data_IF_337087236253
#
_entry.id   IF_337087236253
#
_cell.length_a   1.000
_cell.length_b   1.000
_cell.length_c   1.000
_cell.angle_alpha   90.00
_cell.angle_beta   90.00
_cell.angle_gamma   90.00
#
_symmetry.space_group_name_H-M   'P 1'
#
loop_
_entity.id
_entity.type
_entity.pdbx_description
1 polymer ?
#
# COMPACT_ATOMS: atom_id res chain seq x y z
N UNK A 1 -15.05 -50.24 27.51
CA UNK A 1 -13.62 -49.41 26.23
C UNK A 1 -12.19 -50.03 26.89
N UNK A 2 -11.39 -50.62 25.80
CA UNK A 2 -9.73 -50.69 25.88
C UNK A 2 -9.38 -49.13 26.04
N UNK A 3 -8.43 -48.90 26.85
CA UNK A 3 -7.20 -47.79 27.00
C UNK A 3 -6.95 -47.48 25.38
N UNK A 4 -6.67 -48.32 24.31
CA UNK A 4 -6.13 -47.95 23.14
C UNK A 4 -7.62 -47.62 22.17
N UNK A 5 -8.68 -47.34 22.51
CA UNK A 5 -10.19 -47.45 21.95
C UNK A 5 -10.05 -45.90 22.56
N UNK A 6 -10.00 -45.45 23.14
CA UNK A 6 -9.74 -43.97 24.26
C UNK A 6 -9.14 -43.52 23.34
N UNK A 7 -7.61 -43.76 23.27
CA UNK A 7 -6.38 -42.96 22.90
C UNK A 7 -6.74 -42.59 21.23
N UNK A 8 -7.51 -43.83 20.62
CA UNK A 8 -7.86 -43.73 19.12
C UNK A 8 -8.80 -42.48 19.09
N UNK A 9 -9.74 -42.65 20.10
CA UNK A 9 -10.92 -41.39 19.45
C UNK A 9 -10.40 -40.38 20.53
N UNK A 10 -9.82 -40.58 21.07
CA UNK A 10 -8.69 -38.46 21.34
C UNK A 10 -7.96 -38.30 20.00
N UNK A 11 -7.34 -38.60 20.06
CA UNK A 11 -6.40 -38.95 18.42
C UNK A 11 -7.50 -38.13 17.20
N UNK A 12 -8.48 -39.23 17.31
CA UNK A 12 -9.14 -38.48 15.90
C UNK A 12 -10.05 -37.17 16.26
N UNK A 13 -10.59 -37.02 17.45
CA UNK A 13 -11.15 -35.77 17.84
C UNK A 13 -10.16 -35.05 17.69
N UNK A 14 -8.35 -34.76 18.18
CA UNK A 14 -7.90 -33.76 18.12
C UNK A 14 -7.45 -33.42 16.58
N UNK A 15 -7.55 -34.44 15.57
CA UNK A 15 -7.47 -34.20 14.56
C UNK A 15 -8.72 -33.63 13.97
N UNK A 16 -9.62 -33.35 13.96
CA UNK A 16 -10.90 -32.97 13.39
C UNK A 16 -10.93 -31.68 14.48
N UNK A 17 -10.53 -31.22 15.67
CA UNK A 17 -10.38 -29.74 15.81
C UNK A 17 -9.34 -29.10 15.12
N UNK A 18 -8.06 -29.98 14.91
CA UNK A 18 -7.00 -29.15 13.97
C UNK A 18 -7.74 -28.99 12.48
N UNK A 19 -8.22 -29.73 11.98
CA UNK A 19 -9.27 -29.56 10.83
C UNK A 19 -9.89 -28.58 10.72
N UNK A 20 -10.75 -28.49 12.21
CA UNK A 20 -12.04 -27.32 11.59
C UNK A 20 -10.94 -26.09 11.84
N UNK A 21 -10.23 -25.75 12.87
CA UNK A 21 -9.53 -24.64 12.67
C UNK A 21 -8.91 -24.14 11.43
N UNK A 22 -8.03 -25.11 10.69
CA UNK A 22 -7.34 -24.94 9.57
C UNK A 22 -8.47 -24.36 8.72
N UNK A 23 -9.61 -24.97 8.56
CA UNK A 23 -11.02 -24.72 7.43
C UNK A 23 -11.31 -23.26 8.12
N UNK A 24 -11.31 -22.86 9.66
CA UNK A 24 -12.01 -21.40 9.35
C UNK A 24 -10.74 -20.80 9.29
N UNK A 25 -9.40 -20.41 9.20
CA UNK A 25 -8.62 -19.50 9.22
C UNK A 25 -8.66 -19.92 7.49
N UNK A 26 -8.55 -20.52 6.72
CA UNK A 26 -8.33 -21.13 5.09
C UNK A 26 -9.64 -19.98 4.70
N UNK A 27 -11.02 -20.78 5.14
CA UNK A 27 -12.34 -20.12 4.61
C UNK A 27 -12.74 -18.78 5.34
N UNK A 28 -12.82 -18.29 6.79
CA UNK A 28 -13.52 -17.71 6.92
C UNK A 28 -13.29 -16.47 7.62
N UNK A 29 -11.00 -16.96 8.19
CA UNK A 29 -11.19 -15.39 8.64
C UNK A 29 -10.05 -14.51 7.81
N UNK A 30 -10.96 -13.55 7.24
CA UNK A 30 -10.68 -12.93 5.89
C UNK A 30 -9.90 -12.00 6.41
N UNK A 31 -8.51 -11.46 6.20
CA UNK A 31 -8.10 -10.38 6.89
C UNK A 31 -7.64 -9.77 5.38
N UNK A 32 -7.63 -8.52 5.29
CA UNK A 32 -7.88 -7.43 4.13
C UNK A 32 -6.70 -6.58 5.03
N UNK A 33 -5.51 -6.65 4.30
CA UNK A 33 -4.15 -6.60 4.75
C UNK A 33 -3.19 -5.86 3.29
N UNK A 34 -2.22 -4.28 3.64
CA UNK A 34 -1.87 -4.01 2.28
C UNK A 34 -0.52 -3.19 3.37
N UNK A 35 0.58 -3.33 2.24
CA UNK A 35 1.74 -2.58 3.07
C UNK A 35 2.20 -2.30 1.59
N UNK A 36 2.76 -0.83 2.05
CA UNK A 36 3.43 -0.01 0.80
C UNK A 36 4.75 0.59 1.25
N UNK A 37 5.64 0.70 0.63
CA UNK A 37 7.21 1.34 0.57
C UNK A 37 7.36 2.71 -0.55
N UNK A 38 8.37 2.87 -0.39
CA UNK A 38 8.88 4.03 -0.91
C UNK A 38 10.50 2.69 -1.62
N UNK A 39 10.11 2.80 -2.62
CA UNK A 39 11.22 2.01 -3.65
C UNK A 39 11.73 2.59 -4.33
N UNK A 40 12.11 3.89 -4.74
CA UNK A 40 13.07 4.72 -5.26
C UNK A 40 12.39 5.86 -5.74
N UNK A 41 13.65 6.83 -5.96
CA UNK A 41 13.31 7.87 -5.74
C UNK A 41 14.11 8.69 -7.28
N UNK A 42 13.72 9.18 -8.05
CA UNK A 42 14.70 9.13 -9.42
C UNK A 42 14.33 11.03 -10.09
N UNK A 43 15.61 11.55 -9.55
CA UNK A 43 15.57 13.03 -9.60
C UNK A 43 15.33 13.60 -11.50
N UNK A 44 15.82 12.78 -11.94
CA UNK A 44 15.75 12.92 -13.76
C UNK A 44 15.71 11.22 -14.35
N UNK A 45 14.48 11.11 -15.12
CA UNK A 45 14.32 10.19 -16.11
C UNK A 45 14.18 10.24 -17.10
N UNK A 46 15.15 10.24 -18.11
CA UNK A 46 14.98 10.39 -20.03
C UNK A 46 13.20 10.72 -19.97
N UNK A 47 12.34 10.08 -19.99
CA UNK A 47 10.66 10.24 -20.32
C UNK A 47 9.80 10.95 -19.64
N UNK A 48 10.89 11.80 -18.92
CA UNK A 48 9.80 12.88 -17.82
C UNK A 48 10.69 14.23 -17.47
N UNK A 49 10.48 14.95 -18.61
CA UNK A 49 11.33 16.19 -18.92
C UNK A 49 10.43 17.12 -17.55
N UNK A 50 11.01 17.72 -16.89
CA UNK A 50 10.39 18.68 -15.87
C UNK A 50 9.78 17.78 -14.76
N UNK A 51 9.94 16.70 -14.26
CA UNK A 51 9.38 15.63 -13.62
C UNK A 51 10.29 14.70 -12.77
N UNK A 52 10.34 14.38 -11.34
CA UNK A 52 10.72 13.44 -10.73
C UNK A 52 10.14 12.23 -10.83
N UNK A 53 10.58 10.91 -11.15
CA UNK A 53 9.78 9.60 -11.01
C UNK A 53 9.94 9.57 -9.41
N UNK A 54 8.98 9.41 -8.69
CA UNK A 54 9.25 8.29 -7.64
C UNK A 54 7.79 7.12 -7.60
N UNK A 55 8.50 6.17 -7.38
CA UNK A 55 8.23 4.52 -7.20
C UNK A 55 7.73 4.24 -5.95
N UNK A 56 6.61 3.73 -5.66
CA UNK A 56 6.11 2.77 -4.87
C UNK A 56 5.97 1.72 -4.57
N UNK A 57 6.67 0.72 -4.00
CA UNK A 57 6.28 -0.84 -3.94
C UNK A 57 4.96 -1.02 -3.01
N UNK A 58 3.89 -1.85 -3.53
CA UNK A 58 2.82 -1.67 -2.55
C UNK A 58 2.74 -3.49 -2.96
N UNK A 59 2.41 -4.30 -1.55
CA UNK A 59 2.05 -5.33 -1.77
C UNK A 59 0.61 -5.70 -0.58
N UNK A 60 -0.28 -6.80 -1.44
CA UNK A 60 -1.46 -7.23 -0.51
C UNK A 60 -0.58 -8.48 0.54
N UNK A 61 -0.97 -8.03 1.19
CA UNK A 61 -0.59 -8.87 2.58
C UNK A 61 -1.44 -9.68 3.39
N UNK A 62 -2.82 -9.35 2.88
CA UNK A 62 -3.94 -9.86 3.19
C UNK A 62 -4.15 -11.49 2.29
N UNK A 63 -5.60 -11.59 2.76
CA UNK A 63 -6.19 -12.65 1.89
C UNK A 63 -6.78 -12.41 1.02
N UNK A 64 -7.25 -11.38 0.57
CA UNK A 64 -8.20 -11.16 -0.17
C UNK A 64 -7.76 -10.24 -1.28
N UNK A 65 -8.52 -10.03 -2.66
CA UNK A 65 -8.36 -9.21 -3.44
C UNK A 65 -8.66 -7.79 -3.03
N UNK A 66 -7.99 -6.91 -3.44
CA UNK A 66 -7.94 -5.75 -3.09
C UNK A 66 -8.03 -4.64 -4.59
N UNK A 67 -8.51 -3.38 -4.89
CA UNK A 67 -8.80 -3.16 -5.89
C UNK A 67 -8.09 -1.24 -5.31
N UNK A 68 -6.65 -1.18 -5.81
CA UNK A 68 -6.07 0.16 -5.96
C UNK A 68 -7.00 0.82 -7.50
N UNK A 69 -8.04 2.03 -6.92
CA UNK A 69 -8.76 2.19 -7.79
C UNK A 69 -8.03 3.64 -8.48
N UNK A 70 -7.33 4.97 -7.01
CA UNK A 70 -6.86 5.81 -7.57
C UNK A 70 -5.82 5.80 -6.90
N UNK A 71 -4.81 6.88 -6.99
CA UNK A 71 -4.25 7.25 -5.67
C UNK A 71 -3.74 9.42 -6.24
N UNK A 72 -4.08 9.77 -4.98
CA UNK A 72 -3.90 11.57 -4.88
C UNK A 72 -3.19 12.23 -4.62
N UNK A 73 -2.11 12.93 -5.27
CA UNK A 73 -0.98 13.82 -4.85
C UNK A 73 -1.70 15.27 -3.89
N UNK A 74 -1.36 15.14 -2.66
CA UNK A 74 -1.96 16.01 -1.48
C UNK A 74 -0.36 16.78 -1.09
N UNK A 75 -0.99 17.83 -0.60
CA UNK A 75 -0.24 18.71 0.49
C UNK A 75 -0.50 18.32 1.80
N UNK A 76 0.64 17.88 2.63
CA UNK A 76 0.92 17.71 4.06
C UNK A 76 1.47 18.94 4.71
N UNK A 77 0.74 20.01 5.77
CA UNK A 77 -0.44 19.92 6.10
C UNK A 77 -1.22 20.41 4.99
N UNK A 78 -2.53 20.02 4.64
CA UNK A 78 -3.39 20.58 3.90
C UNK A 78 -3.82 21.69 3.58
N UNK A 79 -4.21 22.67 2.82
CA UNK A 79 -5.04 23.70 2.84
C UNK A 79 -6.42 23.88 1.69
N UNK A 80 -7.56 24.23 2.09
CA UNK A 80 -8.26 24.41 1.42
C UNK A 80 -7.94 25.28 0.14
N UNK A 81 -7.88 25.39 -0.75
CA UNK A 81 -7.66 25.48 -1.93
C UNK A 81 -6.99 25.79 -2.47
N UNK A 82 -5.79 24.97 -2.24
CA UNK A 82 -4.75 24.31 -2.83
C UNK A 82 -4.64 23.57 -4.29
N UNK A 83 -3.76 24.01 -5.54
CA UNK A 83 -3.84 23.58 -6.73
C UNK A 83 -3.12 21.41 -6.39
N UNK A 84 -3.43 20.80 -6.57
CA UNK A 84 -2.15 19.75 -6.55
C UNK A 84 -2.65 19.03 -8.16
N UNK A 85 -1.37 18.77 -8.90
CA UNK A 85 -1.78 17.59 -10.25
C UNK A 85 -2.44 16.35 -10.21
N UNK A 86 -3.41 16.41 -10.87
CA UNK A 86 -3.64 14.81 -10.81
C UNK A 86 -2.81 14.09 -11.74
N UNK A 87 -2.48 12.89 -11.01
CA UNK A 87 -1.81 11.67 -11.64
C UNK A 87 -2.48 10.58 -12.59
N UNK A 88 -2.26 11.13 -13.93
CA UNK A 88 -2.83 10.11 -14.42
C UNK A 88 -1.60 8.82 -14.63
N UNK A 89 -1.73 7.52 -14.17
CA UNK A 89 -1.19 6.66 -14.35
C UNK A 89 -2.01 5.16 -15.08
N UNK A 90 -1.11 4.55 -16.22
CA UNK A 90 -1.88 3.38 -16.89
C UNK A 90 -2.32 2.11 -15.38
N UNK A 91 -1.33 2.01 -14.78
CA UNK A 91 -1.11 1.10 -13.94
C UNK A 91 -2.00 1.17 -12.74
N UNK A 92 -3.17 2.15 -12.78
CA UNK A 92 -3.96 2.36 -11.60
C UNK A 92 -5.25 3.02 -12.61
N UNK A 93 -6.76 1.84 -12.23
CA UNK A 93 -6.99 1.30 -11.64
C UNK A 93 -6.39 0.13 -11.68
N UNK A 94 -6.06 -1.06 -10.51
CA UNK A 94 -5.52 -2.33 -10.42
C UNK A 94 -5.93 -3.34 -9.26
N UNK A 95 -6.24 -4.31 -9.92
CA UNK A 95 -6.40 -5.36 -9.01
C UNK A 95 -5.07 -6.14 -8.34
N UNK A 96 -5.00 -5.97 -7.16
CA UNK A 96 -3.88 -6.93 -6.21
C UNK A 96 -4.17 -7.76 -5.57
N UNK A 97 -3.82 -9.13 -6.06
CA UNK A 97 -3.96 -10.54 -5.90
C UNK A 97 -3.07 -10.60 -4.24
N UNK A 98 -3.85 -11.38 -3.71
CA UNK A 98 -2.97 -12.39 -1.82
C UNK A 98 -1.65 -12.26 -2.52
N UNK A 99 -0.99 -11.90 -1.61
CA UNK A 99 0.48 -12.05 -2.05
C UNK A 99 1.17 -11.23 -3.20
N UNK A 100 0.19 -10.49 -4.01
CA UNK A 100 1.09 -9.74 -5.03
C UNK A 100 1.69 -8.31 -4.25
N UNK A 101 2.62 -8.17 -5.36
CA UNK A 101 3.23 -7.06 -5.01
C UNK A 101 3.42 -6.44 -6.40
N UNK A 102 3.45 -5.26 -6.35
CA UNK A 102 3.25 -4.02 -7.52
C UNK A 102 3.95 -2.99 -7.54
N UNK A 103 4.94 -2.95 -7.87
CA UNK A 103 5.94 -1.61 -8.36
C UNK A 103 4.57 -0.51 -9.11
N UNK A 104 4.48 1.07 -8.39
CA UNK A 104 3.71 2.01 -9.08
C UNK A 104 4.87 2.94 -9.55
N UNK A 105 4.87 3.74 -10.47
CA UNK A 105 5.68 4.85 -11.40
C UNK A 105 4.43 5.80 -11.14
N UNK A 106 5.13 6.97 -10.57
CA UNK A 106 4.44 8.01 -10.94
C UNK A 106 5.27 9.66 -10.87
N UNK A 107 5.41 10.42 -11.68
CA UNK A 107 6.32 11.29 -11.97
C UNK A 107 5.28 13.05 -11.67
N UNK A 108 6.21 13.38 -10.60
CA UNK A 108 5.64 14.25 -9.85
C UNK A 108 6.64 15.31 -10.39
N UNK A 109 5.84 16.50 -10.77
CA UNK A 109 6.25 17.62 -11.42
C UNK A 109 7.42 18.40 -10.57
N UNK A 110 8.57 18.74 -10.81
CA UNK A 110 9.70 19.40 -10.20
C UNK A 110 8.96 20.91 -10.00
N UNK A 111 8.11 22.08 -10.18
CA UNK A 111 7.31 22.87 -10.00
C UNK A 111 6.73 22.49 -8.38
N UNK A 112 5.95 21.17 -8.25
CA UNK A 112 5.20 21.65 -7.55
C UNK A 112 6.03 20.69 -5.95
N UNK A 113 7.09 19.84 -6.72
CA UNK A 113 8.19 19.15 -5.60
C UNK A 113 8.77 20.55 -4.93
N UNK A 114 9.11 21.66 -5.92
CA UNK A 114 9.61 23.46 -5.13
C UNK A 114 8.76 24.29 -4.39
N UNK A 115 7.31 24.01 -4.49
CA UNK A 115 6.79 24.63 -4.17
C UNK A 115 6.49 23.90 -2.70
N UNK A 116 6.44 22.92 -2.65
CA UNK A 116 6.24 22.01 -1.34
C UNK A 116 7.17 22.20 -0.52
N UNK A 117 8.37 22.79 -0.87
CA UNK A 117 9.68 22.59 0.22
C UNK A 117 9.54 24.01 0.20
N UNK A 118 9.13 25.20 -0.25
CA UNK A 118 9.58 26.56 0.00
C UNK A 118 8.29 26.58 0.77
N UNK A 119 7.34 26.46 1.02
CA UNK A 119 6.46 26.32 1.77
C UNK A 119 6.43 24.90 3.74
N UNK A 120 7.78 24.45 3.27
CA UNK A 120 7.60 23.73 4.26
C UNK A 120 6.71 22.56 4.65
N UNK A 121 6.44 22.14 3.48
CA UNK A 121 5.15 21.06 3.46
C UNK A 121 5.88 19.56 2.75
N UNK A 122 5.01 18.44 3.18
CA UNK A 122 5.71 17.21 2.34
C UNK A 122 4.12 16.79 1.56
N UNK A 123 4.92 16.40 0.88
CA UNK A 123 3.78 14.96 -0.88
C UNK A 123 3.02 14.37 0.23
N UNK A 124 2.37 14.54 0.41
CA UNK A 124 0.88 13.33 0.60
C UNK A 124 0.31 12.49 -0.37
N UNK A 125 0.87 11.13 -0.48
CA UNK A 125 -0.04 10.45 -1.25
C UNK A 125 -0.85 8.99 -0.41
N UNK A 126 -2.28 9.76 -0.95
CA UNK A 126 -3.29 8.66 -1.15
C UNK A 126 -3.78 7.87 -1.52
N UNK A 127 -3.65 6.83 -1.05
CA UNK A 127 -4.05 5.25 -1.99
C UNK A 127 -5.64 4.52 -1.65
N UNK A 128 -6.22 5.13 -2.87
CA UNK A 128 -7.51 4.48 -2.61
C UNK A 128 -7.82 3.22 -2.59
N UNK A 129 -7.94 2.26 -2.11
CA UNK A 129 -8.28 1.21 -1.73
C UNK A 129 -9.49 0.46 -1.78
N UNK A 130 -10.18 -0.34 -2.65
CA UNK A 130 -11.76 -1.05 -2.48
C UNK A 130 -11.27 -2.65 -1.95
N UNK A 131 -12.23 -2.57 -1.31
CA UNK A 131 -12.19 -3.98 -0.70
C UNK A 131 -13.19 -4.69 -1.62
N UNK A 132 -12.82 -6.32 -1.54
CA UNK A 132 -14.00 -6.78 -2.41
C UNK A 132 -15.77 -6.42 -1.90
N UNK A 133 -15.96 -6.07 -1.01
CA UNK A 133 -17.32 -5.45 -0.46
C UNK A 133 -17.61 -4.13 -0.15
N UNK A 134 -16.66 -3.56 -1.24
CA UNK A 134 -16.89 -2.42 -1.81
C UNK A 134 -16.61 -1.01 -0.59
N UNK A 135 -16.00 -1.29 0.50
CA UNK A 135 -15.61 -0.48 1.40
C UNK A 135 -14.10 0.20 0.61
N UNK A 136 -14.62 1.20 0.86
CA UNK A 136 -13.10 2.53 0.81
C UNK A 136 -12.32 1.91 2.34
N UNK A 137 -10.88 1.82 1.66
CA UNK A 137 -9.99 1.74 2.21
C UNK A 137 -8.65 2.86 1.96
N UNK A 138 -7.89 3.77 2.74
CA UNK A 138 -6.76 4.75 2.92
C UNK A 138 -5.32 4.23 3.24
N UNK A 139 -4.51 4.76 2.48
CA UNK A 139 -3.45 3.55 2.78
C UNK A 139 -2.81 5.45 2.62
N UNK A 140 -2.03 5.91 3.44
CA UNK A 140 -1.34 7.26 3.33
C UNK A 140 0.17 7.09 3.36
N UNK A 141 0.81 8.05 2.10
CA UNK A 141 2.44 7.91 2.50
C UNK A 141 2.85 9.19 2.56
N UNK A 142 3.10 10.10 3.76
CA UNK A 142 3.68 11.54 3.60
C UNK A 142 6.01 11.51 2.93
N UNK A 143 6.05 12.16 2.41
CA UNK A 143 7.25 12.27 2.12
C UNK A 143 7.93 13.40 1.55
N UNK A 144 9.04 13.60 1.83
CA UNK A 144 10.03 15.11 2.16
C UNK A 144 10.51 15.26 0.49
N UNK A 145 9.75 16.38 0.11
CA UNK A 145 10.53 16.87 -1.43
C UNK A 145 11.86 16.87 -1.46
N UNK A 146 12.22 15.89 -2.34
CA UNK A 146 13.98 15.85 -2.49
C UNK A 146 14.29 16.76 -3.33
N UNK A 147 14.59 18.02 -2.82
CA UNK A 147 15.39 18.69 -4.36
C UNK A 147 16.63 18.91 -4.14
N UNK A 148 16.62 19.76 -5.56
CA UNK A 148 18.20 19.54 -5.81
C UNK A 148 19.54 17.94 -5.30
N UNK A 149 18.81 16.96 -5.76
CA UNK A 149 19.39 15.83 -5.26
C UNK A 149 19.76 16.04 -3.72
N UNK A 150 19.00 16.34 -2.85
CA UNK A 150 18.66 15.84 -1.39
C UNK A 150 19.05 14.10 -0.97
N UNK A 151 19.29 13.89 -0.41
CA UNK A 151 19.40 12.95 0.49
C UNK A 151 17.39 12.53 0.94
N UNK A 152 17.16 11.84 0.80
CA UNK A 152 15.38 11.35 0.84
C UNK A 152 15.68 10.44 2.57
N UNK A 153 14.83 11.19 3.19
CA UNK A 153 15.03 11.17 4.84
C UNK A 153 14.57 9.46 5.18
N UNK A 154 15.34 8.88 6.10
CA UNK A 154 14.69 7.33 6.57
C UNK A 154 13.42 7.08 7.11
N UNK A 155 12.67 8.09 7.38
CA UNK A 155 11.25 8.10 7.91
C UNK A 155 10.32 8.30 6.95
N UNK A 156 11.04 8.37 5.25
CA UNK A 156 10.11 8.25 3.99
C UNK A 156 10.78 6.96 3.33
N UNK A 157 11.54 6.55 3.72
CA UNK A 157 11.73 4.62 3.44
C UNK A 157 10.68 3.81 4.52
N UNK A 158 10.03 4.30 5.38
CA UNK A 158 9.56 3.46 6.61
C UNK A 158 7.89 3.07 5.88
N UNK A 159 7.79 1.75 6.19
CA UNK A 159 6.83 1.20 4.88
C UNK A 159 5.20 1.52 5.73
N UNK A 160 4.41 1.47 5.14
CA UNK A 160 2.99 2.67 5.47
C UNK A 160 1.96 1.27 5.57
N UNK A 161 0.84 0.98 5.96
CA UNK A 161 -0.01 0.66 6.06
C UNK A 161 -1.56 0.89 5.55
N UNK A 162 -2.41 -0.13 5.12
CA UNK A 162 -3.92 0.67 5.22
C UNK A 162 -4.39 0.43 6.18
N UNK A 163 -5.29 1.73 6.71
CA UNK A 163 -5.90 2.00 7.85
C UNK A 163 -7.74 1.95 8.15
#
# INVERSE_FOLDING_TARGET
MEAKDIITLIIAGGALVVSLISLYFSLFHRRISLVGTLAAWNPRTINFENSQVCEIAISNTGNRELVLREIEILSSPEIESDLFPVLESEQVPAVLKPGEVKLLTFPVPDLYLHKLAKESRMLRLNFHIFTTEAKLKLATKDLTPPIGGADIPESDWKPFKLQ
#
